data_IF_864190758548
#
_entry.id   IF_864190758548
#
_cell.length_a   1.000
_cell.length_b   1.000
_cell.length_c   1.000
_cell.angle_alpha   90.00
_cell.angle_beta   90.00
_cell.angle_gamma   90.00
#
_symmetry.space_group_name_H-M   'P 1'
#
loop_
_entity.id
_entity.type
_entity.pdbx_description
1 polymer ?
#
# COMPACT_ATOMS: atom_id res chain seq x y z
N UNK A 1 -1.10 7.73 -30.03
CA UNK A 1 -1.44 8.00 -28.99
C UNK A 1 -2.72 6.80 -28.36
N UNK A 2 -2.55 6.68 -27.18
CA UNK A 2 -3.54 5.81 -26.69
C UNK A 2 -4.73 6.14 -25.69
N UNK A 3 -6.04 6.11 -26.09
CA UNK A 3 -7.05 6.46 -25.47
C UNK A 3 -7.44 6.45 -24.44
N UNK A 4 -8.02 7.38 -23.63
CA UNK A 4 -8.44 7.19 -22.38
C UNK A 4 -9.68 6.09 -22.06
N UNK A 5 -10.08 5.52 -23.13
CA UNK A 5 -11.23 4.35 -22.62
C UNK A 5 -9.88 2.74 -22.99
N UNK A 6 -8.70 3.15 -24.05
CA UNK A 6 -8.03 1.73 -23.95
C UNK A 6 -7.45 1.79 -23.38
N UNK A 7 -6.89 2.42 -22.16
CA UNK A 7 -5.94 2.73 -21.24
C UNK A 7 -7.26 2.02 -19.89
N UNK A 8 -7.87 2.38 -19.86
CA UNK A 8 -8.77 1.52 -18.68
C UNK A 8 -9.26 0.17 -19.11
N UNK A 9 -9.20 -0.41 -20.41
CA UNK A 9 -9.73 -1.38 -20.80
C UNK A 9 -8.31 -2.61 -20.94
N UNK A 10 -6.97 -1.61 -20.42
CA UNK A 10 -5.35 -2.16 -20.57
C UNK A 10 -5.75 -2.83 -19.23
N UNK A 11 -6.11 -1.64 -18.09
CA UNK A 11 -6.00 -1.90 -16.49
C UNK A 11 -7.18 -2.48 -15.97
N UNK A 12 -8.10 -2.85 -16.54
CA UNK A 12 -9.56 -4.04 -16.08
C UNK A 12 -8.95 -5.08 -15.63
N UNK A 13 -7.63 -5.66 -15.86
CA UNK A 13 -7.19 -7.24 -15.56
C UNK A 13 -6.15 -7.15 -14.74
N UNK A 14 -5.94 -6.14 -14.50
CA UNK A 14 -4.52 -5.67 -14.07
C UNK A 14 -4.86 -5.29 -12.42
N UNK A 15 -4.14 -6.59 -11.43
CA UNK A 15 -4.66 -6.63 -9.88
C UNK A 15 -2.83 -6.02 -9.81
N UNK A 16 -3.31 -4.57 -9.72
CA UNK A 16 -2.02 -3.48 -9.50
C UNK A 16 -1.38 -3.98 -7.95
N UNK A 17 -2.60 -4.31 -7.21
CA UNK A 17 -2.05 -4.73 -5.84
C UNK A 17 -1.51 -5.79 -5.04
N UNK A 18 -1.45 -6.99 -6.12
CA UNK A 18 -1.44 -8.47 -5.95
C UNK A 18 0.40 -8.23 -6.68
N UNK A 19 0.06 -7.46 -7.95
CA UNK A 19 1.59 -7.46 -8.38
C UNK A 19 2.80 -6.62 -7.53
N UNK A 20 2.20 -5.98 -7.06
CA UNK A 20 2.90 -4.63 -6.19
C UNK A 20 3.54 -5.65 -5.07
N UNK A 21 2.33 -6.55 -4.48
CA UNK A 21 3.03 -7.61 -3.41
C UNK A 21 4.03 -8.58 -3.78
N UNK A 22 4.06 -8.76 -4.83
CA UNK A 22 4.67 -9.86 -5.56
C UNK A 22 6.16 -9.33 -5.50
N UNK A 23 6.47 -8.03 -6.13
CA UNK A 23 7.61 -7.24 -6.25
C UNK A 23 8.19 -7.29 -5.07
N UNK A 24 7.26 -6.50 -3.94
CA UNK A 24 7.60 -6.37 -2.43
C UNK A 24 7.97 -7.39 -1.95
N UNK A 25 7.48 -8.80 -1.79
CA UNK A 25 7.96 -10.10 -1.23
C UNK A 25 8.97 -10.54 -1.94
N UNK A 26 9.23 -10.79 -3.16
CA UNK A 26 10.72 -10.89 -4.17
C UNK A 26 11.73 -10.16 -3.73
N UNK A 27 12.10 -9.29 -3.96
CA UNK A 27 12.82 -8.04 -3.82
C UNK A 27 13.09 -7.51 -2.59
N UNK A 28 12.00 -6.87 -2.11
CA UNK A 28 12.17 -6.81 -0.25
C UNK A 28 11.79 -6.71 1.04
N UNK A 29 11.61 -7.95 0.93
CA UNK A 29 11.79 -9.03 2.12
C UNK A 29 11.58 -9.28 3.15
N UNK A 30 11.90 -8.07 3.75
CA UNK A 30 12.66 -7.34 4.94
C UNK A 30 12.52 -6.20 4.86
N UNK A 31 11.48 -5.44 3.99
CA UNK A 31 10.69 -4.20 4.13
C UNK A 31 10.13 -3.77 5.29
N UNK A 32 9.51 -4.56 5.55
CA UNK A 32 8.62 -4.39 7.03
C UNK A 32 9.16 -4.18 8.68
N UNK A 33 10.17 -5.27 7.98
CA UNK A 33 11.14 -5.40 9.32
C UNK A 33 11.67 -4.22 9.44
N UNK A 34 12.42 -3.36 8.36
CA UNK A 34 13.29 -2.87 7.82
C UNK A 34 12.49 -1.18 8.54
N UNK A 35 11.16 -1.19 7.80
CA UNK A 35 10.33 0.18 8.39
C UNK A 35 10.25 -0.12 9.76
N UNK A 36 9.83 -1.13 10.71
CA UNK A 36 9.39 -1.60 12.21
C UNK A 36 10.66 -0.48 12.78
N UNK A 37 11.87 -0.47 12.31
CA UNK A 37 12.97 -0.32 13.08
C UNK A 37 13.53 0.70 13.20
N UNK A 38 12.76 2.00 12.09
CA UNK A 38 13.11 3.57 11.66
C UNK A 38 12.33 3.66 13.53
N UNK A 39 13.10 4.83 14.27
CA UNK A 39 12.60 5.33 15.28
C UNK A 39 11.63 6.43 14.51
N UNK A 40 10.36 6.46 15.25
CA UNK A 40 9.82 7.48 14.79
C UNK A 40 9.56 8.69 15.92
N UNK A 41 10.55 9.55 15.40
CA UNK A 41 10.73 11.04 16.21
C UNK A 41 9.28 12.19 16.52
N UNK A 42 8.56 12.24 15.79
CA UNK A 42 7.24 12.12 15.70
C UNK A 42 6.34 12.10 16.86
N UNK A 43 5.94 12.68 17.62
CA UNK A 43 5.04 12.53 19.16
C UNK A 43 4.08 11.89 18.00
N UNK A 44 3.30 11.15 18.84
CA UNK A 44 2.39 10.48 18.22
C UNK A 44 0.69 11.30 17.80
N UNK A 45 1.01 12.26 18.61
CA UNK A 45 -0.40 13.16 18.53
C UNK A 45 -0.38 14.54 17.73
N UNK A 46 0.49 14.48 17.14
CA UNK A 46 0.60 15.23 15.88
C UNK A 46 0.49 14.91 14.29
N UNK A 47 0.40 13.74 14.29
CA UNK A 47 -0.47 13.01 13.27
C UNK A 47 -1.30 13.20 13.04
N UNK A 48 -2.14 14.31 12.51
CA UNK A 48 -3.09 14.51 11.90
C UNK A 48 -3.23 14.03 10.20
N UNK A 49 -4.18 12.61 10.54
CA UNK A 49 -4.48 11.95 9.78
C UNK A 49 -5.61 12.27 8.75
N UNK A 50 -5.99 12.55 7.74
CA UNK A 50 -6.98 13.00 7.21
C UNK A 50 -7.89 11.37 7.54
N UNK A 51 -9.26 11.77 7.08
CA UNK A 51 -10.23 11.06 7.85
C UNK A 51 -10.45 10.05 6.64
N UNK A 52 -10.06 9.88 5.32
CA UNK A 52 -9.64 8.93 4.20
C UNK A 52 -8.44 8.27 4.69
N UNK A 53 -7.64 8.50 4.99
CA UNK A 53 -6.56 7.95 5.84
C UNK A 53 -6.48 6.79 6.65
N UNK A 54 -7.42 6.69 7.50
CA UNK A 54 -7.50 6.66 8.33
C UNK A 54 -8.82 5.03 8.14
N UNK A 55 -9.69 5.57 7.34
CA UNK A 55 -10.57 4.83 6.45
C UNK A 55 -9.62 3.57 5.51
N UNK A 56 -8.96 4.39 5.20
CA UNK A 56 -8.18 3.59 4.17
C UNK A 56 -7.38 2.11 4.90
N UNK A 57 -7.14 2.69 6.38
CA UNK A 57 -5.99 1.99 7.19
C UNK A 57 -6.85 1.14 7.66
N UNK A 58 -7.96 1.10 8.11
CA UNK A 58 -9.09 0.25 8.84
C UNK A 58 -9.49 -0.90 7.73
N UNK A 59 -9.68 -0.27 6.28
CA UNK A 59 -10.14 -1.24 5.17
C UNK A 59 -8.80 -2.32 4.42
N UNK A 60 -7.73 -1.86 5.08
CA UNK A 60 -6.10 -2.71 4.59
C UNK A 60 -5.82 -3.86 5.98
N UNK A 61 -6.54 -2.81 7.23
CA UNK A 61 -5.89 -4.14 8.26
C UNK A 61 -6.00 -5.79 8.24
N UNK A 62 -7.26 -5.99 7.74
CA UNK A 62 -7.67 -7.51 7.36
C UNK A 62 -6.42 -8.39 6.58
N UNK A 63 -6.16 -6.87 5.50
CA UNK A 63 -4.87 -8.33 4.29
C UNK A 63 -3.26 -7.93 5.09
N UNK A 64 -3.67 -7.23 5.97
CA UNK A 64 -1.96 -7.21 6.71
C UNK A 64 -2.00 -8.73 7.68
N UNK A 65 -3.28 -9.11 8.08
CA UNK A 65 -3.16 -10.02 9.17
C UNK A 65 -2.80 -11.34 9.00
N UNK A 66 -3.00 -11.53 7.72
CA UNK A 66 -3.08 -13.06 7.12
C UNK A 66 -2.00 -13.29 6.76
N UNK A 67 -1.36 -12.44 6.18
CA UNK A 67 0.19 -13.14 5.39
C UNK A 67 1.18 -13.03 6.46
#
# INVERSE_FOLDING_TARGET
MVTRKEKRNREKEANYFFEFLKIQKHFFKDLMNNLKKVADHRHQSYITYGPEVLLFTMMLKPTFRTS
#
